data_IF_643896092357
#
_entry.id   IF_643896092357
#
_cell.length_a   1.000
_cell.length_b   1.000
_cell.length_c   1.000
_cell.angle_alpha   90.00
_cell.angle_beta   90.00
_cell.angle_gamma   90.00
#
_symmetry.space_group_name_H-M   'P 1'
#
loop_
_entity.id
_entity.type
_entity.pdbx_description
1 polymer ?
#
# COMPACT_ATOMS: atom_id res chain seq x y z
N UNK A 1 -6.37 -2.41 1.62
CA UNK A 1 -6.76 -1.56 2.79
C UNK A 1 -6.47 -0.57 3.34
N UNK A 2 -7.23 0.20 3.27
CA UNK A 2 -6.91 1.72 4.00
C UNK A 2 -6.10 2.80 2.71
N UNK A 3 -6.47 2.83 1.71
CA UNK A 3 -5.57 3.60 0.32
C UNK A 3 -6.84 4.90 0.42
N UNK A 4 -7.73 4.94 0.79
CA UNK A 4 -8.50 5.97 1.18
C UNK A 4 -9.71 5.82 -0.29
N UNK A 5 -10.03 4.75 -0.44
CA UNK A 5 -11.19 4.29 -1.08
C UNK A 5 -12.65 4.97 -0.44
N UNK A 6 -12.75 4.78 0.79
CA UNK A 6 -13.82 5.42 1.83
C UNK A 6 -14.10 6.97 1.26
N UNK A 7 -12.77 7.50 1.29
CA UNK A 7 -12.61 8.81 1.25
C UNK A 7 -13.19 9.07 -0.20
N UNK A 8 -12.43 8.94 -1.38
CA UNK A 8 -12.91 9.04 -2.79
C UNK A 8 -14.58 8.73 -2.74
N UNK A 9 -14.79 7.75 -2.61
CA UNK A 9 -16.06 7.76 -2.32
C UNK A 9 -17.34 8.87 -1.77
N UNK A 10 -16.50 9.24 -0.73
CA UNK A 10 -17.76 10.63 0.00
C UNK A 10 -16.96 11.56 -0.99
N UNK A 11 -16.04 11.83 -1.10
CA UNK A 11 -15.53 13.29 -1.68
C UNK A 11 -16.63 13.08 -3.26
N UNK A 12 -16.93 12.24 -4.01
CA UNK A 12 -17.56 11.93 -5.79
C UNK A 12 -18.79 12.46 -4.88
N UNK A 13 -19.42 11.63 -3.85
CA UNK A 13 -20.70 12.21 -3.43
C UNK A 13 -21.15 13.45 -2.69
N UNK A 14 -20.14 14.09 -2.18
CA UNK A 14 -20.22 15.79 -2.12
C UNK A 14 -20.03 16.49 -3.24
N UNK A 15 -19.53 16.56 -4.07
CA UNK A 15 -18.82 17.12 -5.64
C UNK A 15 -20.57 16.55 -6.17
N UNK A 16 -20.75 15.52 -6.18
CA UNK A 16 -22.21 15.77 -7.05
C UNK A 16 -23.75 16.44 -6.29
N UNK A 17 -23.61 15.97 -4.77
CA UNK A 17 -25.12 17.03 -4.05
C UNK A 17 -24.14 18.87 -4.18
N UNK A 18 -23.08 18.88 -4.13
CA UNK A 18 -22.68 20.58 -4.23
C UNK A 18 -23.34 20.68 -5.45
N UNK A 19 -23.13 20.38 -6.70
CA UNK A 19 -23.04 20.25 -8.30
C UNK A 19 -24.83 20.40 -8.27
N UNK A 20 -25.31 19.89 -8.14
CA UNK A 20 -26.80 19.20 -7.60
C UNK A 20 -27.49 19.42 -6.24
N UNK A 21 -27.96 20.30 -5.59
CA UNK A 21 -28.48 19.72 -4.10
C UNK A 21 -29.46 19.22 -4.38
N UNK A 22 -30.19 18.79 -5.32
CA UNK A 22 -31.22 17.92 -5.36
C UNK A 22 -31.44 16.60 -5.72
N UNK A 23 -30.26 15.81 -5.49
CA UNK A 23 -30.01 14.58 -5.69
C UNK A 23 -29.85 13.68 -4.41
N UNK A 24 -30.52 12.18 -4.60
CA UNK A 24 -30.97 11.93 -3.60
C UNK A 24 -30.05 10.84 -3.75
N UNK A 25 -29.00 10.72 -2.41
CA UNK A 25 -27.99 9.76 -2.46
C UNK A 25 -27.85 8.76 -0.80
N UNK A 26 -27.93 7.54 -1.40
CA UNK A 26 -27.51 6.43 -0.63
C UNK A 26 -25.96 6.31 0.01
N UNK A 27 -25.80 6.37 0.95
CA UNK A 27 -23.95 5.49 1.51
C UNK A 27 -24.72 4.74 2.47
N UNK A 28 -23.75 3.37 1.87
CA UNK A 28 -24.32 1.87 2.52
C UNK A 28 -22.99 1.41 2.41
N UNK A 29 -23.14 0.66 3.25
CA UNK A 29 -22.01 -0.72 3.60
C UNK A 29 -22.81 -1.68 3.24
N UNK A 30 -21.97 -2.57 2.40
CA UNK A 30 -22.57 -4.16 2.07
C UNK A 30 -23.15 -4.74 3.32
N UNK A 31 -22.79 -4.45 4.63
CA UNK A 31 -23.35 -5.25 5.62
C UNK A 31 -24.35 -4.37 5.85
N UNK A 32 -24.46 -2.97 6.01
CA UNK A 32 -25.45 -2.18 6.41
C UNK A 32 -26.68 -2.89 5.77
N UNK A 33 -26.61 -2.50 4.40
CA UNK A 33 -27.41 -3.15 3.30
C UNK A 33 -28.23 -4.26 3.86
N UNK A 34 -26.69 -5.80 4.64
CA UNK A 34 -27.55 -7.15 4.53
C UNK A 34 -28.42 -6.77 5.94
N UNK A 35 -28.22 -6.11 6.26
CA UNK A 35 -28.70 -6.20 7.91
C UNK A 35 -30.47 -5.44 8.13
N UNK A 36 -29.88 -4.34 7.04
CA UNK A 36 -31.52 -3.59 6.88
C UNK A 36 -32.55 -5.00 6.10
N UNK A 37 -31.94 -5.20 5.16
CA UNK A 37 -32.50 -6.20 4.45
C UNK A 37 -33.10 -7.42 5.20
N UNK A 38 -32.47 -7.97 6.18
CA UNK A 38 -32.75 -9.22 6.76
C UNK A 38 -33.95 -8.14 7.98
N UNK A 39 -34.10 -7.27 8.23
CA UNK A 39 -34.34 -6.74 9.32
C UNK A 39 -35.77 -6.17 8.34
N UNK A 40 -35.93 -5.90 6.83
CA UNK A 40 -37.21 -5.42 6.41
C UNK A 40 -37.64 -6.97 5.70
N UNK A 41 -37.16 -8.11 6.00
CA UNK A 41 -37.59 -9.63 5.43
C UNK A 41 -38.67 -9.76 6.74
N UNK A 42 -38.07 -9.43 8.21
CA UNK A 42 -38.59 -9.75 9.62
C UNK A 42 -39.43 -9.12 9.70
N UNK A 43 -39.83 -8.16 9.74
CA UNK A 43 -40.92 -6.87 9.51
C UNK A 43 -41.76 -6.92 8.55
N UNK A 44 -41.83 -7.43 7.40
CA UNK A 44 -42.68 -7.56 6.35
C UNK A 44 -42.49 -6.64 5.41
N UNK A 45 -41.46 -5.46 5.45
CA UNK A 45 -41.62 -4.50 4.92
C UNK A 45 -40.56 -4.13 3.56
N UNK A 46 -40.50 -5.39 2.58
CA UNK A 46 -39.50 -4.93 1.42
C UNK A 46 -40.35 -4.10 0.73
N UNK A 47 -41.42 -3.88 0.75
CA UNK A 47 -41.60 -2.33 -0.21
C UNK A 47 -40.96 -1.24 -0.02
N UNK A 48 -41.20 -1.56 1.34
CA UNK A 48 -40.10 0.27 1.63
C UNK A 48 -38.47 -0.32 1.56
N UNK A 49 -37.92 -0.63 1.81
CA UNK A 49 -36.52 -1.53 1.87
C UNK A 49 -36.23 -1.04 0.06
N UNK A 50 -37.29 -1.83 -0.93
CA UNK A 50 -37.23 -1.19 -2.23
C UNK A 50 -37.38 -0.14 -2.74
N UNK A 51 -38.15 0.65 -2.29
CA UNK A 51 -38.45 1.78 -2.56
C UNK A 51 -37.11 2.92 -1.89
N UNK A 52 -36.52 2.59 -0.95
CA UNK A 52 -35.49 3.50 -0.01
C UNK A 52 -34.16 3.37 -1.37
N UNK A 53 -33.90 2.19 -1.49
CA UNK A 53 -32.42 1.91 -2.39
C UNK A 53 -33.04 2.23 -4.06
N UNK A 54 -33.90 1.80 -4.70
CA UNK A 54 -34.56 1.78 -6.21
C UNK A 54 -35.24 3.11 -5.97
N UNK A 55 -35.39 4.20 -5.63
CA UNK A 55 -35.22 5.50 -5.93
C UNK A 55 -34.06 6.52 -5.47
N UNK A 56 -32.89 6.01 -5.08
CA UNK A 56 -31.86 6.72 -5.38
C UNK A 56 -31.36 7.11 -6.52
N UNK A 57 -30.89 8.63 -6.69
CA UNK A 57 -30.37 9.21 -7.82
C UNK A 57 -28.41 8.62 -8.08
N UNK A 58 -27.64 8.36 -6.62
CA UNK A 58 -26.90 7.79 -6.19
C UNK A 58 -26.53 7.28 -5.63
N UNK A 59 -26.48 5.76 -5.59
CA UNK A 59 -25.93 4.51 -4.88
C UNK A 59 -24.38 4.82 -4.61
N UNK A 60 -24.51 4.43 -3.12
CA UNK A 60 -22.53 4.66 -2.81
C UNK A 60 -22.90 3.28 -1.95
N UNK A 61 -21.93 2.14 -2.18
CA UNK A 61 -21.55 1.19 -1.60
C UNK A 61 -20.40 0.33 -1.12
N UNK A 62 -20.28 0.84 0.19
CA UNK A 62 -18.81 0.13 0.72
C UNK A 62 -18.67 -1.37 0.71
N UNK A 63 -17.56 -2.01 0.44
CA UNK A 63 -16.48 -2.86 0.74
C UNK A 63 -17.63 -4.37 0.35
N UNK A 64 -18.51 -4.01 -1.35
CA UNK A 64 -19.01 -5.29 -1.53
C UNK A 64 -18.11 -6.79 -1.42
N UNK A 65 -17.33 -6.96 -1.00
CA UNK A 65 -16.90 -8.16 -0.78
C UNK A 65 -17.89 -8.64 0.38
N UNK A 66 -18.03 -8.01 1.05
CA UNK A 66 -19.15 -9.05 2.22
C UNK A 66 -20.45 -9.23 1.86
N UNK A 67 -20.97 -8.88 0.27
CA UNK A 67 -22.00 -9.67 -0.20
C UNK A 67 -21.15 -11.28 -0.18
N UNK A 68 -20.03 -11.79 -0.38
CA UNK A 68 -20.01 -13.13 -0.51
C UNK A 68 -20.66 -13.90 0.29
N UNK A 69 -20.75 -15.07 -0.39
CA UNK A 69 -21.87 -16.68 0.50
C UNK A 69 -23.24 -15.90 0.69
N UNK A 70 -23.60 -15.05 0.35
CA UNK A 70 -25.12 -14.31 0.73
C UNK A 70 -25.80 -14.56 -0.11
N UNK A 71 -26.70 -15.45 -0.21
CA UNK A 71 -27.36 -15.63 -1.67
C UNK A 71 -28.85 -14.65 -1.90
N UNK A 72 -29.39 -14.53 -0.68
CA UNK A 72 -29.97 -13.76 -1.13
C UNK A 72 -30.27 -12.04 -0.62
N UNK A 73 -28.85 -12.01 -0.10
CA UNK A 73 -28.73 -10.53 -0.31
C UNK A 73 -28.06 -10.17 -1.50
N UNK A 74 -27.12 -11.17 -2.57
CA UNK A 74 -26.82 -11.41 -3.49
C UNK A 74 -28.12 -10.90 -4.54
N UNK A 75 -29.19 -11.44 -4.64
CA UNK A 75 -30.04 -11.61 -5.68
C UNK A 75 -30.63 -10.32 -4.93
N UNK A 76 -31.14 -9.71 -4.01
CA UNK A 76 -32.05 -8.14 -3.59
C UNK A 76 -31.59 -7.10 -4.31
N UNK A 77 -29.42 -7.38 -3.96
CA UNK A 77 -28.96 -6.45 -4.55
C UNK A 77 -29.08 -6.17 -5.76
N UNK A 78 -28.48 -7.68 -6.54
CA UNK A 78 -28.78 -7.51 -7.72
C UNK A 78 -29.97 -7.41 -8.81
N UNK A 79 -30.94 -6.84 -8.09
CA UNK A 79 -32.35 -6.41 -8.74
C UNK A 79 -32.43 -5.14 -8.26
N UNK A 80 -31.41 -4.76 -7.32
CA UNK A 80 -31.47 -3.16 -6.93
C UNK A 80 -30.56 -2.59 -7.56
N UNK A 81 -29.45 -2.71 -8.16
CA UNK A 81 -28.65 -2.72 -9.01
C UNK A 81 -29.34 -2.50 -10.56
N UNK A 82 -29.98 -3.46 -11.05
CA UNK A 82 -30.52 -3.06 -12.03
C UNK A 82 -31.61 -2.33 -11.90
N UNK A 83 -32.25 -1.98 -11.41
CA UNK A 83 -33.49 -0.91 -10.87
C UNK A 83 -32.87 0.49 -11.49
N UNK A 84 -31.64 0.61 -10.68
CA UNK A 84 -30.80 2.02 -10.77
C UNK A 84 -29.94 1.97 -11.82
N UNK A 85 -29.87 0.99 -12.36
CA UNK A 85 -28.76 0.87 -14.59
C UNK A 85 -29.82 1.37 -15.06
N UNK A 86 -30.69 0.69 -15.23
CA UNK A 86 -31.87 0.84 -16.27
C UNK A 86 -32.52 2.06 -16.28
N UNK A 87 -32.59 3.00 -14.82
CA UNK A 87 -33.52 4.24 -14.71
C UNK A 87 -32.01 5.19 -15.10
N UNK A 88 -30.84 5.13 -15.48
CA UNK A 88 -29.67 5.53 -15.48
C UNK A 88 -29.21 6.45 -14.79
N UNK A 89 -29.28 5.73 -13.26
CA UNK A 89 -28.64 6.38 -11.99
C UNK A 89 -27.15 5.73 -11.32
N UNK A 90 -26.81 7.01 -11.16
CA UNK A 90 -24.97 6.28 -10.56
C UNK A 90 -24.56 5.51 -9.67
N UNK A 91 -24.35 4.77 -9.59
CA UNK A 91 -24.06 3.69 -8.89
C UNK A 91 -21.88 3.86 -8.29
N UNK A 92 -21.77 3.55 -7.34
CA UNK A 92 -20.12 3.75 -6.82
C UNK A 92 -20.34 2.36 -6.15
N UNK A 93 -19.24 1.14 -6.13
CA UNK A 93 -18.79 0.34 -5.31
C UNK A 93 -17.64 0.93 -4.71
N UNK A 94 -16.95 0.00 -3.87
CA UNK A 94 -15.52 0.06 -3.46
C UNK A 94 -15.29 -1.82 -2.71
N UNK A 95 -13.88 -1.86 -3.34
CA UNK A 95 -14.11 -3.49 -2.49
C UNK A 95 -12.65 -3.29 -2.55
N UNK A 96 -11.75 -4.38 -1.52
CA UNK A 96 -10.51 -4.53 -1.45
C UNK A 96 -9.85 -5.25 -2.26
N UNK A 97 -10.66 -5.65 -3.65
CA UNK A 97 -10.26 -6.79 -4.72
C UNK A 97 -11.16 -6.79 -5.60
N UNK A 98 -10.59 -7.11 -7.04
CA UNK A 98 -11.44 -6.91 -7.91
C UNK A 98 -12.99 -7.95 -8.08
N UNK A 99 -13.72 -7.60 -8.46
CA UNK A 99 -14.85 -8.58 -8.43
C UNK A 99 -14.73 -10.04 -8.88
N UNK A 100 -14.09 -10.47 -9.59
CA UNK A 100 -13.61 -11.86 -9.95
C UNK A 100 -13.06 -12.60 -8.90
N UNK A 101 -12.50 -11.68 -8.03
CA UNK A 101 -11.33 -12.42 -6.95
C UNK A 101 -12.17 -12.40 -5.57
N UNK A 102 -13.34 -12.11 -6.08
CA UNK A 102 -14.34 -12.47 -4.66
C UNK A 102 -15.00 -13.44 -4.20
N UNK A 103 -14.26 -14.62 -3.60
CA UNK A 103 -15.10 -15.94 -3.71
C UNK A 103 -16.60 -16.02 -2.85
N UNK A 104 -17.69 -16.56 -3.69
CA UNK A 104 -19.04 -16.98 -3.87
C UNK A 104 -19.43 -15.57 -3.98
N UNK A 105 -19.09 -14.19 -4.59
CA UNK A 105 -19.62 -14.02 -5.54
C UNK A 105 -20.65 -14.40 -6.91
N UNK A 106 -21.64 -14.13 -6.62
CA UNK A 106 -21.96 -14.69 -7.92
C UNK A 106 -21.93 -13.98 -9.16
N UNK A 107 -21.94 -14.87 -10.70
CA UNK A 107 -21.43 -14.61 -11.92
C UNK A 107 -22.19 -13.46 -12.24
N UNK A 108 -23.52 -12.85 -12.46
CA UNK A 108 -24.31 -12.22 -12.69
C UNK A 108 -24.08 -11.00 -12.38
N UNK A 109 -23.50 -11.03 -11.11
CA UNK A 109 -22.91 -9.87 -10.30
C UNK A 109 -21.81 -9.30 -10.65
N UNK A 110 -20.58 -10.49 -10.74
CA UNK A 110 -19.31 -9.61 -11.45
C UNK A 110 -19.25 -9.46 -12.22
N UNK A 111 -20.57 -9.68 -13.22
CA UNK A 111 -20.00 -9.16 -14.70
C UNK A 111 -21.16 -7.97 -15.48
N UNK A 112 -21.68 -7.47 -14.31
CA UNK A 112 -22.56 -6.41 -13.64
C UNK A 112 -21.33 -5.18 -13.12
N UNK A 113 -20.42 -5.32 -12.06
CA UNK A 113 -19.34 -5.04 -11.89
C UNK A 113 -18.60 -4.62 -12.69
N UNK A 114 -17.86 -5.34 -13.40
CA UNK A 114 -17.15 -4.85 -14.58
C UNK A 114 -17.33 -4.53 -15.48
N UNK A 115 -18.86 -4.18 -15.82
CA UNK A 115 -19.59 -3.48 -16.72
C UNK A 115 -18.85 -2.22 -16.88
N UNK A 116 -19.13 -1.61 -15.82
CA UNK A 116 -18.58 -0.37 -15.56
C UNK A 116 -17.36 -0.09 -15.65
N UNK A 117 -16.92 1.69 -15.19
CA UNK A 117 -15.27 1.97 -14.55
C UNK A 117 -14.84 1.43 -13.75
N UNK A 118 -13.68 0.57 -14.00
CA UNK A 118 -13.01 0.00 -12.77
C UNK A 118 -11.88 0.49 -12.65
N UNK A 119 -11.47 1.17 -11.60
CA UNK A 119 -10.16 1.60 -11.20
C UNK A 119 -9.25 0.98 -10.43
N UNK A 120 -8.50 1.12 -9.82
CA UNK A 120 -7.60 0.66 -9.10
C UNK A 120 -7.00 1.70 -8.26
N UNK A 121 -7.26 2.04 -7.11
CA UNK A 121 -6.46 2.90 -5.98
C UNK A 121 -5.19 2.45 -5.40
N UNK A 122 -4.25 2.89 -6.03
CA UNK A 122 -2.70 2.77 -5.50
C UNK A 122 -2.46 3.13 -4.23
N UNK A 123 -1.72 2.93 -3.46
CA UNK A 123 -0.51 3.80 -2.18
C UNK A 123 -0.03 5.39 -3.49
N UNK A 124 -0.41 6.02 -2.33
CA UNK A 124 -0.17 7.17 -2.75
C UNK A 124 1.55 7.51 -2.75
N UNK A 125 2.21 8.24 -3.83
CA UNK A 125 3.39 8.74 -4.19
C UNK A 125 3.81 9.67 -2.51
N UNK A 126 4.94 9.81 -2.38
CA UNK A 126 5.60 10.94 -1.52
C UNK A 126 4.73 12.04 -1.40
N UNK A 127 4.71 12.55 -2.47
CA UNK A 127 4.09 14.61 -2.83
C UNK A 127 2.61 13.93 -2.36
N UNK A 128 1.71 12.92 -2.53
CA UNK A 128 0.44 13.17 -2.54
C UNK A 128 0.59 12.65 -0.67
N UNK A 129 1.66 11.82 -0.43
CA UNK A 129 1.35 11.90 1.30
C UNK A 129 1.62 12.91 2.30
N UNK A 130 2.41 13.61 2.14
CA UNK A 130 3.03 14.91 2.49
C UNK A 130 1.54 16.10 2.33
N UNK A 131 0.59 15.82 0.94
CA UNK A 131 -0.01 16.53 0.73
C UNK A 131 -1.67 16.56 1.97
N UNK A 132 -1.43 14.93 1.96
CA UNK A 132 -2.64 14.45 2.62
C UNK A 132 -2.38 14.56 4.21
N UNK A 133 -0.95 14.36 4.85
CA UNK A 133 -0.83 15.02 6.46
C UNK A 133 -0.36 16.05 6.11
N UNK A 134 -0.59 17.33 5.44
CA UNK A 134 -0.58 19.08 5.83
C UNK A 134 -2.08 19.18 5.92
N UNK A 135 -2.99 18.78 5.01
CA UNK A 135 -4.35 18.71 4.66
C UNK A 135 -4.85 18.33 6.74
N UNK A 136 -4.72 17.58 6.60
CA UNK A 136 -4.73 16.65 8.39
C UNK A 136 -4.30 17.21 9.25
N UNK A 137 -3.49 17.49 9.34
CA UNK A 137 -2.70 18.54 10.20
C UNK A 137 -3.24 20.05 10.36
N UNK A 138 -3.93 20.71 9.01
CA UNK A 138 -4.82 22.17 9.25
C UNK A 138 -6.11 21.52 9.64
N UNK A 139 -6.77 20.56 9.17
CA UNK A 139 -8.00 20.38 9.29
C UNK A 139 -8.13 20.18 11.42
N UNK A 140 -7.08 19.62 11.92
CA UNK A 140 -7.31 19.06 13.28
C UNK A 140 -6.59 20.52 14.10
N UNK A 141 -6.18 21.64 13.07
CA UNK A 141 -6.12 23.08 13.68
C UNK A 141 -4.12 22.73 14.28
N UNK A 142 -3.87 21.52 13.78
CA UNK A 142 -2.06 21.74 14.24
C UNK A 142 -1.25 22.25 13.27
N UNK A 143 -0.18 23.06 14.06
CA UNK A 143 0.91 23.78 13.18
C UNK A 143 1.71 22.73 13.60
N UNK A 144 2.78 22.02 12.54
CA UNK A 144 3.05 21.43 12.45
C UNK A 144 4.83 21.56 10.98
N UNK A 145 5.89 21.33 11.58
CA UNK A 145 7.14 21.40 11.07
C UNK A 145 7.22 20.33 9.61
N UNK A 146 7.08 21.09 8.48
CA UNK A 146 7.66 20.28 7.35
C UNK A 146 8.50 19.03 7.70
N UNK A 147 9.58 18.94 8.31
CA UNK A 147 10.02 18.08 9.02
C UNK A 147 9.98 17.08 9.21
N UNK A 148 8.59 17.13 10.43
CA UNK A 148 7.75 16.03 11.25
C UNK A 148 6.88 15.45 9.92
N UNK A 149 6.34 16.12 9.00
CA UNK A 149 5.39 15.94 8.42
C UNK A 149 6.53 14.86 7.20
N UNK A 150 7.16 15.63 6.54
CA UNK A 150 8.38 14.79 5.72
C UNK A 150 8.64 13.34 6.29
N UNK A 151 9.25 13.37 7.61
CA UNK A 151 9.60 12.05 8.75
C UNK A 151 8.16 11.16 8.60
N UNK A 152 7.14 11.60 8.73
CA UNK A 152 5.71 11.00 8.71
C UNK A 152 5.28 9.88 7.27
N UNK A 153 5.64 10.97 6.37
CA UNK A 153 5.38 10.77 5.31
C UNK A 153 6.36 9.81 4.57
N UNK A 154 7.76 9.72 4.89
CA UNK A 154 8.77 8.42 4.35
C UNK A 154 8.48 7.50 5.04
N UNK A 155 8.25 7.70 6.22
CA UNK A 155 8.22 6.42 7.07
C UNK A 155 7.16 5.52 7.20
N UNK A 156 5.70 6.07 6.60
CA UNK A 156 4.11 5.78 6.10
C UNK A 156 3.93 5.44 5.41
N UNK A 157 4.14 3.99 4.28
CA UNK A 157 4.34 4.25 2.92
C UNK A 157 3.18 2.98 2.52
N UNK A 158 2.64 2.45 3.15
CA UNK A 158 2.05 0.80 2.97
C UNK A 158 0.21 2.12 2.54
N UNK A 159 -0.29 2.66 3.50
CA UNK A 159 -1.32 3.43 3.15
C UNK A 159 -2.04 4.55 4.36
N UNK A 160 -3.12 5.21 3.80
CA UNK A 160 -3.49 5.86 4.13
C UNK A 160 -3.91 6.13 5.97
N UNK A 161 -4.27 5.09 5.86
CA UNK A 161 -4.75 4.71 7.66
C UNK A 161 -3.63 4.61 8.07
N UNK A 162 -2.23 4.08 7.81
CA UNK A 162 -0.96 4.41 8.76
C UNK A 162 -0.18 5.64 8.66
N UNK A 163 -0.92 7.02 7.72
CA UNK A 163 -0.47 8.34 7.89
C UNK A 163 -1.40 8.66 8.99
N UNK A 164 -3.00 8.66 8.73
CA UNK A 164 -3.50 9.18 9.82
C UNK A 164 -3.64 8.32 11.27
N UNK A 165 -2.96 6.93 11.62
CA UNK A 165 -2.90 6.80 12.10
C UNK A 165 -1.41 7.41 13.30
N UNK A 166 -0.27 7.36 12.50
CA UNK A 166 0.39 8.17 12.77
C UNK A 166 0.54 9.42 13.48
N UNK A 167 -0.44 10.06 12.77
CA UNK A 167 -0.88 11.74 13.64
C UNK A 167 -1.34 12.06 14.75
N UNK A 168 -2.51 10.78 15.12
CA UNK A 168 -3.48 10.69 15.83
C UNK A 168 -2.39 9.92 17.19
N UNK A 169 -1.06 9.03 16.79
CA UNK A 169 -0.37 8.75 17.89
C UNK A 169 0.37 9.63 18.16
N UNK A 170 1.15 10.44 17.51
CA UNK A 170 1.84 11.52 17.54
C UNK A 170 1.27 12.80 18.50
N UNK A 171 -0.30 12.93 18.07
CA UNK A 171 -0.94 14.03 18.71
C UNK A 171 -1.30 13.66 19.82
N UNK A 172 -1.45 12.28 20.35
CA UNK A 172 -1.57 11.80 21.95
C UNK A 172 -0.64 11.62 22.47
N UNK A 173 0.53 11.29 22.23
CA UNK A 173 2.00 11.45 22.94
C UNK A 173 2.52 12.85 23.39
N UNK A 174 2.19 13.69 22.08
CA UNK A 174 2.34 15.38 22.71
C UNK A 174 1.51 16.02 23.75
N UNK A 175 0.20 15.67 23.37
CA UNK A 175 -0.91 16.03 24.89
C UNK A 175 -0.40 15.07 26.08
N UNK A 176 0.04 14.12 26.03
CA UNK A 176 0.13 13.70 27.10
C UNK A 176 1.60 14.22 28.20
N UNK A 177 2.60 14.01 27.30
CA UNK A 177 4.39 14.55 27.52
C UNK A 177 4.19 15.81 28.05
N UNK A 178 3.37 16.67 27.62
CA UNK A 178 2.57 18.14 27.34
C UNK A 178 4.11 18.84 26.54
N UNK A 179 4.83 18.36 25.43
CA UNK A 179 5.39 19.00 24.36
C UNK A 179 5.34 18.85 23.40
N UNK A 180 5.60 20.42 22.60
CA UNK A 180 5.54 20.71 21.20
C UNK A 180 6.27 19.30 20.30
N UNK A 181 5.29 19.37 19.14
CA UNK A 181 5.19 18.31 17.87
C UNK A 181 6.88 18.98 17.39
N UNK A 182 7.94 18.34 17.65
CA UNK A 182 9.19 18.06 17.05
C UNK A 182 9.25 17.31 16.50
N UNK A 183 10.71 17.27 15.23
CA UNK A 183 11.23 15.90 14.58
C UNK A 183 11.60 14.56 15.65
N UNK A 184 11.81 15.02 16.99
CA UNK A 184 12.55 14.58 18.05
C UNK A 184 11.96 13.43 18.45
N UNK A 185 10.59 14.47 19.07
CA UNK A 185 9.55 14.06 19.65
C UNK A 185 8.31 12.93 18.55
N UNK A 186 8.30 13.22 17.66
CA UNK A 186 8.06 12.52 16.08
C UNK A 186 8.75 10.70 15.94
N UNK A 187 9.90 10.82 16.28
CA UNK A 187 10.75 9.65 15.99
C UNK A 187 10.35 8.82 17.39
N UNK A 188 10.26 9.50 18.57
CA UNK A 188 10.07 9.07 19.68
C UNK A 188 8.56 8.28 20.00
N UNK A 189 7.46 9.27 19.81
CA UNK A 189 5.82 8.68 19.68
C UNK A 189 5.64 7.57 18.85
N UNK A 190 6.59 7.75 17.73
CA UNK A 190 6.10 6.95 16.28
C UNK A 190 7.50 5.63 16.33
N UNK A 191 8.47 5.28 17.26
CA UNK A 191 9.13 4.49 17.69
C UNK A 191 8.13 3.69 18.04
N UNK A 192 7.81 1.87 17.55
CA UNK A 192 7.25 1.08 17.69
C UNK A 192 5.81 0.66 17.09
N UNK A 193 4.91 2.10 16.06
CA UNK A 193 4.06 2.08 15.11
C UNK A 193 4.56 1.87 14.13
N UNK A 194 5.64 2.44 13.85
CA UNK A 194 6.61 2.36 12.08
C UNK A 194 7.06 0.96 11.83
N UNK A 195 7.05 0.00 12.66
CA UNK A 195 7.27 -1.71 12.76
C UNK A 195 8.91 -1.38 11.61
N UNK A 196 9.47 -0.80 12.49
CA UNK A 196 11.05 -0.52 11.87
C UNK A 196 11.77 0.59 12.15
N UNK A 197 12.40 1.04 13.54
CA UNK A 197 13.11 2.35 13.29
C UNK A 197 14.19 1.91 12.42
N UNK A 198 13.96 2.58 11.54
CA UNK A 198 14.53 2.76 9.98
C UNK A 198 16.24 4.03 10.45
N UNK A 199 16.10 4.58 11.93
CA UNK A 199 17.26 4.96 12.17
C UNK A 199 18.35 4.92 13.20
N UNK A 200 17.85 3.90 13.71
CA UNK A 200 19.24 3.23 14.63
C UNK A 200 19.42 1.63 14.93
N UNK A 201 18.77 1.01 14.42
CA UNK A 201 19.51 -0.59 13.73
C UNK A 201 20.02 -0.55 12.44
N UNK A 202 20.53 -1.40 11.82
CA UNK A 202 21.25 -1.55 10.74
C UNK A 202 20.76 -1.60 9.76
N UNK A 203 20.18 -0.67 9.17
CA UNK A 203 19.12 -0.61 7.77
C UNK A 203 19.47 -1.39 6.92
N UNK A 204 19.05 -2.19 6.45
CA UNK A 204 19.54 -2.76 4.90
C UNK A 204 19.55 -2.04 3.59
N UNK A 205 21.03 -1.52 4.10
CA UNK A 205 21.05 -0.56 2.34
C UNK A 205 21.89 -0.89 1.27
N UNK A 206 21.81 -0.45 0.27
CA UNK A 206 22.41 -1.27 -0.99
C UNK A 206 24.64 -0.75 -0.28
N UNK A 207 24.60 -0.11 0.56
CA UNK A 207 26.13 -0.11 0.78
C UNK A 207 26.43 -0.87 1.91
N UNK A 208 25.58 -1.38 2.72
CA UNK A 208 25.95 -2.07 3.55
C UNK A 208 26.04 -3.77 3.29
N UNK A 209 25.00 -4.04 2.24
CA UNK A 209 25.10 -5.30 1.28
C UNK A 209 26.37 -5.18 1.13
N UNK A 210 26.72 -4.19 0.15
CA UNK A 210 28.31 -4.12 -0.49
C UNK A 210 29.25 -4.22 0.55
N UNK A 211 29.53 -3.72 1.67
CA UNK A 211 30.25 -3.66 2.67
C UNK A 211 30.26 -5.23 3.18
N UNK A 212 28.91 -5.86 3.81
CA UNK A 212 28.71 -7.24 4.10
C UNK A 212 29.67 -8.59 2.78
N UNK A 213 29.22 -8.53 1.86
CA UNK A 213 29.70 -8.76 0.87
C UNK A 213 31.26 -8.77 0.42
N UNK A 214 32.03 -7.61 0.60
CA UNK A 214 33.02 -6.90 0.44
C UNK A 214 34.31 -7.29 1.55
N UNK A 215 33.63 -7.75 2.93
CA UNK A 215 34.05 -8.14 3.77
C UNK A 215 34.29 -9.88 3.46
N UNK A 216 33.41 -10.31 3.12
CA UNK A 216 33.12 -11.97 2.87
C UNK A 216 34.41 -12.22 1.81
N UNK A 217 34.34 -11.30 1.00
CA UNK A 217 35.49 -11.63 -0.24
C UNK A 217 36.56 -10.96 -0.22
N UNK A 218 36.74 -10.66 1.37
CA UNK A 218 37.99 -9.76 1.14
C UNK A 218 38.68 -8.93 0.54
N UNK A 219 37.82 -7.73 -0.19
CA UNK A 219 37.93 -6.67 -1.05
C UNK A 219 37.39 -5.68 -0.24
N UNK A 220 37.96 -4.24 -0.93
CA UNK A 220 37.17 -3.22 0.20
C UNK A 220 36.24 -2.91 -0.73
N UNK A 221 35.11 -2.74 0.27
CA UNK A 221 33.75 -2.00 -1.05
C UNK A 221 33.66 -0.74 -1.74
N UNK A 222 34.77 -0.19 -1.83
CA UNK A 222 35.07 0.86 -2.82
C UNK A 222 35.28 0.30 -4.71
N UNK A 223 36.01 -0.83 -4.16
CA UNK A 223 36.70 -1.27 -5.45
C UNK A 223 35.47 -2.13 -5.92
N UNK A 224 34.66 -2.16 -5.21
CA UNK A 224 33.69 -2.83 -6.21
C UNK A 224 32.58 -2.07 -6.63
N UNK A 225 32.75 -0.74 -6.73
CA UNK A 225 32.16 0.24 -7.50
C UNK A 225 32.92 1.02 -8.21
N UNK A 226 34.37 -0.34 -8.59
CA UNK A 226 35.34 0.37 -9.15
C UNK A 226 35.22 0.19 -11.04
N UNK A 227 35.84 0.67 -12.15
CA UNK A 227 35.78 0.23 -13.17
C UNK A 227 36.43 -1.01 -13.54
N UNK A 228 37.31 -1.61 -12.60
CA UNK A 228 38.25 -2.90 -12.57
C UNK A 228 37.50 -3.75 -13.00
N UNK A 229 38.17 -4.97 -13.69
CA UNK A 229 37.65 -6.09 -14.11
C UNK A 229 38.34 -7.38 -13.93
N UNK A 230 38.98 -7.29 -12.69
CA UNK A 230 39.85 -8.49 -12.18
C UNK A 230 38.75 -9.69 -11.82
N UNK A 231 39.03 -10.70 -11.94
CA UNK A 231 37.90 -11.77 -11.37
C UNK A 231 37.76 -11.77 -9.98
N UNK A 232 38.81 -11.36 -9.30
CA UNK A 232 38.37 -11.24 -7.67
C UNK A 232 37.21 -9.75 -7.17
N UNK A 233 37.33 -9.35 -8.04
CA UNK A 233 36.30 -7.93 -8.07
C UNK A 233 34.86 -8.25 -8.74
N UNK A 234 34.77 -8.46 -9.70
CA UNK A 234 33.87 -9.15 -10.52
C UNK A 234 32.96 -10.32 -9.97
N UNK A 235 32.60 -11.02 -9.12
CA UNK A 235 32.14 -12.32 -8.55
C UNK A 235 31.28 -11.53 -8.07
N UNK A 236 32.49 -10.92 -6.27
CA UNK A 236 31.53 -10.31 -5.02
C UNK A 236 30.25 -8.98 -5.96
N UNK A 237 31.16 -8.15 -6.69
CA UNK A 237 30.66 -7.07 -7.62
C UNK A 237 29.24 -7.67 -7.83
N UNK A 238 28.88 -8.94 -8.80
CA UNK A 238 27.85 -9.46 -8.95
C UNK A 238 26.80 -10.15 -7.97
N UNK A 239 27.31 -10.80 -6.93
CA UNK A 239 26.77 -11.09 -5.66
C UNK A 239 25.83 -9.93 -4.98
N UNK A 240 26.92 -9.08 -5.15
CA UNK A 240 26.74 -7.50 -4.30
C UNK A 240 25.09 -7.06 -4.62
N UNK A 241 24.99 -7.18 -6.24
CA UNK A 241 24.52 -6.59 -7.53
C UNK A 241 22.82 -7.44 -7.38
N UNK A 242 23.14 -9.23 -6.74
CA UNK A 242 22.44 -10.06 -7.03
C UNK A 242 21.25 -9.56 -6.07
N UNK A 243 21.99 -9.66 -4.49
CA UNK A 243 22.00 -9.41 -3.42
C UNK A 243 20.93 -7.95 -3.20
N UNK A 244 21.22 -7.12 -3.50
CA UNK A 244 20.74 -5.76 -3.43
C UNK A 244 19.50 -5.56 -4.10
N UNK A 245 18.96 -6.32 -5.05
CA UNK A 245 17.98 -6.76 -6.30
C UNK A 245 16.81 -7.51 -5.01
N UNK A 246 17.40 -8.72 -4.95
CA UNK A 246 16.87 -9.83 -4.39
C UNK A 246 15.74 -9.22 -2.97
N UNK A 247 17.18 -8.34 -2.21
CA UNK A 247 16.62 -8.45 -0.81
C UNK A 247 16.14 -6.74 -0.59
N UNK A 248 16.35 -5.83 -1.69
CA UNK A 248 15.39 -4.18 -1.80
C UNK A 248 14.79 -3.92 -2.65
N UNK A 249 14.56 -5.25 -3.27
CA UNK A 249 13.90 -4.58 -4.69
C UNK A 249 14.27 -3.58 -5.76
N UNK A 250 15.52 -2.99 -5.87
CA UNK A 250 15.79 -1.92 -6.31
C UNK A 250 15.98 -2.00 -7.50
N UNK A 251 15.68 -0.86 -8.28
CA UNK A 251 15.54 -0.84 -9.85
C UNK A 251 16.80 -1.33 -10.34
N UNK A 252 16.82 -1.61 -11.31
CA UNK A 252 18.03 -2.07 -12.36
C UNK A 252 19.26 -0.82 -12.48
N UNK A 253 18.34 0.20 -12.91
CA UNK A 253 19.26 1.70 -13.33
C UNK A 253 19.61 2.09 -11.85
N UNK A 254 18.82 1.56 -11.03
CA UNK A 254 19.83 2.83 -9.52
C UNK A 254 21.13 1.57 -9.10
N UNK A 255 20.55 0.11 -9.15
CA UNK A 255 21.53 -0.70 -9.03
C UNK A 255 22.93 -0.34 -9.71
N UNK A 256 22.72 -0.27 -11.45
CA UNK A 256 24.25 0.08 -11.96
C UNK A 256 25.05 1.43 -11.73
N UNK A 257 24.00 2.67 -11.27
CA UNK A 257 24.48 3.74 -10.23
C UNK A 257 25.52 3.53 -9.30
N UNK A 258 25.16 3.06 -8.21
CA UNK A 258 25.99 2.37 -7.02
C UNK A 258 26.83 1.39 -7.33
N UNK A 259 27.16 0.83 -8.25
CA UNK A 259 28.58 0.34 -8.59
C UNK A 259 29.09 1.33 -9.66
N UNK A 260 29.36 2.29 -10.01
CA UNK A 260 30.07 3.32 -10.90
C UNK A 260 29.51 3.48 -12.38
N UNK A 261 28.02 3.51 -12.20
CA UNK A 261 27.71 4.20 -13.05
C UNK A 261 27.36 2.87 -14.71
N UNK A 262 27.46 1.51 -13.90
CA UNK A 262 26.83 0.80 -15.08
C UNK A 262 25.79 0.57 -15.56
N UNK A 263 25.31 0.15 -17.00
CA UNK A 263 24.05 -0.05 -17.38
C UNK A 263 23.47 -1.10 -17.08
N UNK A 264 21.84 -0.80 -16.99
CA UNK A 264 21.42 -1.68 -16.51
C UNK A 264 21.49 -3.14 -17.33
N UNK A 265 21.78 -3.57 -18.31
CA UNK A 265 21.79 -4.72 -19.10
C UNK A 265 23.37 -5.21 -18.41
N UNK A 266 24.23 -4.63 -17.81
CA UNK A 266 25.12 -5.21 -17.50
C UNK A 266 24.94 -5.46 -15.80
N UNK A 267 23.88 -5.30 -15.01
CA UNK A 267 23.37 -5.36 -13.73
C UNK A 267 22.19 -7.09 -14.11
N UNK A 268 21.38 -6.70 -15.25
CA UNK A 268 20.72 -8.15 -15.59
C UNK A 268 21.56 -8.92 -15.85
N UNK A 269 22.52 -8.90 -16.68
CA UNK A 269 23.89 -10.17 -17.22
C UNK A 269 24.48 -10.17 -15.59
N UNK A 270 24.74 -9.49 -14.73
CA UNK A 270 25.31 -9.87 -13.48
C UNK A 270 24.34 -10.67 -12.53
N UNK A 271 23.26 -10.40 -12.07
CA UNK A 271 22.17 -11.17 -11.59
C UNK A 271 22.48 -12.35 -12.14
N UNK A 272 21.51 -12.41 -13.90
CA UNK A 272 21.69 -14.11 -14.13
C UNK A 272 22.83 -14.67 -14.22
N UNK A 273 23.79 -14.68 -14.33
CA UNK A 273 24.85 -14.88 -13.80
C UNK A 273 24.87 -15.53 -12.36
N UNK A 274 24.52 -15.12 -11.30
CA UNK A 274 24.77 -15.46 -9.79
C UNK A 274 23.54 -16.42 -10.16
N UNK A 275 22.69 -16.31 -10.59
CA UNK A 275 21.75 -17.28 -10.52
C UNK A 275 22.38 -18.88 -11.21
N UNK A 276 22.86 -18.74 -12.31
CA UNK A 276 23.51 -19.88 -13.37
C UNK A 276 24.48 -20.45 -12.16
N UNK A 277 24.70 -19.47 -11.21
CA UNK A 277 26.68 -20.52 -10.86
C UNK A 277 25.93 -21.44 -9.72
N UNK A 278 25.29 -20.40 -8.71
CA UNK A 278 24.37 -21.09 -7.83
C UNK A 278 23.64 -22.09 -8.08
N UNK A 279 22.79 -22.38 -9.32
CA UNK A 279 22.47 -23.71 -9.48
C UNK A 279 23.49 -24.82 -9.98
N UNK A 280 24.72 -24.30 -10.51
CA UNK A 280 25.60 -25.35 -11.11
C UNK A 280 26.46 -25.76 -10.10
N UNK A 281 26.78 -25.06 -8.83
CA UNK A 281 27.83 -24.97 -8.17
C UNK A 281 27.53 -24.61 -6.71
N UNK A 282 27.26 -25.74 -5.99
CA UNK A 282 26.61 -25.93 -4.54
C UNK A 282 27.75 -24.94 -3.29
N UNK A 283 28.99 -25.01 -3.89
CA UNK A 283 30.05 -24.42 -2.96
C UNK A 283 30.10 -22.91 -2.77
N UNK A 284 29.49 -22.24 -4.16
CA UNK A 284 29.70 -21.13 -4.47
C UNK A 284 27.82 -20.49 -4.32
N UNK A 285 26.79 -21.41 -4.03
CA UNK A 285 25.57 -21.38 -3.38
C UNK A 285 26.19 -21.26 -1.77
N UNK A 286 26.33 -21.83 -1.30
CA UNK A 286 26.86 -21.96 0.19
C UNK A 286 27.17 -20.62 0.54
N UNK A 287 28.49 -19.88 -0.49
CA UNK A 287 28.78 -18.62 0.05
C UNK A 287 27.73 -17.61 -0.44
N UNK A 288 27.13 -17.71 -1.20
CA UNK A 288 26.00 -16.59 -1.17
C UNK A 288 25.04 -16.47 -0.50
N UNK A 289 24.53 -17.67 -0.23
CA UNK A 289 23.30 -18.29 1.16
C UNK A 289 24.28 -17.82 2.46
N UNK A 290 25.53 -18.12 2.85
CA UNK A 290 26.44 -17.38 3.99
C UNK A 290 25.93 -15.92 3.97
N UNK A 291 26.48 -15.54 3.03
CA UNK A 291 26.31 -13.91 2.65
C UNK A 291 25.08 -13.11 3.55
N UNK A 292 24.07 -14.06 2.94
CA UNK A 292 22.30 -13.76 2.62
C UNK A 292 22.12 -13.51 4.25
N UNK A 293 22.77 -14.65 4.80
CA UNK A 293 22.49 -14.95 6.54
C UNK A 293 23.30 -14.01 7.43
N UNK A 294 24.33 -13.50 7.14
CA UNK A 294 25.40 -12.33 7.70
C UNK A 294 24.47 -10.87 7.37
N UNK A 295 23.93 -11.00 6.24
CA UNK A 295 22.92 -9.80 6.53
C UNK A 295 21.90 -9.89 7.04
N UNK A 296 21.29 -10.73 7.18
CA UNK A 296 19.85 -10.98 8.30
C UNK A 296 20.31 -10.74 9.65
N UNK A 297 21.85 -11.26 10.39
CA UNK A 297 22.12 -11.46 11.62
C UNK A 297 22.08 -10.39 11.64
N UNK A 298 23.04 -9.47 11.05
CA UNK A 298 23.62 -7.83 11.46
C UNK A 298 21.84 -6.99 11.32
N UNK A 299 20.93 -7.68 11.52
CA UNK A 299 19.76 -6.84 10.96
C UNK A 299 18.79 -6.88 12.68
N UNK A 300 19.12 -8.42 13.16
CA UNK A 300 18.38 -8.75 14.55
C UNK A 300 18.81 -8.32 15.76
N UNK A 301 20.45 -8.17 15.62
CA UNK A 301 21.10 -7.19 17.22
C UNK A 301 21.14 -5.96 16.96
#
# INVERSE_FOLDING_TARGET
VGLGKTHLRHAIGHQIVETNPHTRVAYVSSEQFTNELISSIRKGEMAEFRQRYRRMDLLLVDDIHFLRSKERTQEEFFHTFNALYDAQKQIILTSDRPPKEIDGLEDRLVSRFEWGLVVDVKPPDFETRMAILRKKAADDGLSMDDEVIEYIAHSCTASVRELEGALIKLLAYSSLTHQEITPQLARTALKGVLGRDRDEGPILSPERIRETVARRWRVRPEALASKRRTKDLTVPRQVAMYLIKEALGTSLVRIGELFGGRDHSTVIHSIRKVENEMEKDPSFRKQVDEAREEMREAFHD
#
